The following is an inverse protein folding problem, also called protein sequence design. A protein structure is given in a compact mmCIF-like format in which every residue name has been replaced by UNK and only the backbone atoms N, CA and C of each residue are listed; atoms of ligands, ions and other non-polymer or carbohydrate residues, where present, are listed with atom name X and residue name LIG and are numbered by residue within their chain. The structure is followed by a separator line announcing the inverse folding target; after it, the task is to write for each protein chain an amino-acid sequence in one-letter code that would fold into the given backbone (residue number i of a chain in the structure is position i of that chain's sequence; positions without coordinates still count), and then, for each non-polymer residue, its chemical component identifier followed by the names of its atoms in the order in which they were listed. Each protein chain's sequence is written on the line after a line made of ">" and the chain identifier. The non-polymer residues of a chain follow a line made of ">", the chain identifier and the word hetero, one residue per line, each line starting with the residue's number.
data_IF_850072471486
#
_entry.id   IF_850072471486
#
_cell.length_a   1.000
_cell.length_b   1.000
_cell.length_c   1.000
_cell.angle_alpha   90.00
_cell.angle_beta   90.00
_cell.angle_gamma   90.00
#
_symmetry.space_group_name_H-M   'P 1'
#
loop_
_entity.id
_entity.type
_entity.pdbx_description
1 polymer ?
#
# COMPACT_ATOMS: atom_id res chain seq x y z
N UNK A 1 -42.13 -18.53 -13.54
CA UNK A 1 -40.66 -17.99 -12.89
C UNK A 1 -39.71 -16.44 -12.81
N UNK A 2 -40.47 -15.58 -11.83
CA UNK A 2 -40.07 -14.42 -11.90
C UNK A 2 -38.76 -14.07 -10.80
N UNK A 3 -39.26 -14.96 -9.97
CA UNK A 3 -38.03 -14.46 -8.62
C UNK A 3 -36.64 -14.86 -8.61
N UNK A 4 -35.57 -15.73 -9.69
CA UNK A 4 -34.92 -15.48 -9.86
C UNK A 4 -34.03 -14.80 -10.44
N UNK A 5 -34.64 -14.37 -11.30
CA UNK A 5 -34.23 -13.26 -12.08
C UNK A 5 -34.03 -11.58 -11.37
N UNK A 6 -34.67 -11.88 -9.92
CA UNK A 6 -34.42 -10.18 -9.07
C UNK A 6 -33.13 -10.71 -8.23
N UNK A 7 -32.65 -11.58 -7.93
CA UNK A 7 -31.55 -12.22 -7.44
C UNK A 7 -29.84 -11.34 -7.91
N UNK A 8 -30.13 -12.07 -9.05
CA UNK A 8 -29.07 -11.26 -9.57
C UNK A 8 -28.79 -9.90 -10.21
N UNK A 9 -30.27 -9.25 -10.35
CA UNK A 9 -29.93 -7.78 -10.37
C UNK A 9 -28.97 -7.19 -9.13
N UNK A 10 -29.37 -7.26 -8.04
CA UNK A 10 -29.04 -7.17 -6.53
C UNK A 10 -27.12 -7.62 -6.42
N UNK A 11 -26.70 -8.21 -6.93
CA UNK A 11 -25.19 -9.16 -6.46
C UNK A 11 -24.66 -7.98 -7.21
N UNK A 12 -24.65 -7.30 -8.30
CA UNK A 12 -23.69 -5.75 -8.16
C UNK A 12 -23.78 -5.22 -6.98
N UNK A 13 -24.39 -4.62 -7.40
CA UNK A 13 -25.15 -3.64 -5.95
C UNK A 13 -24.19 -4.00 -4.24
N UNK A 14 -24.27 -5.63 -4.24
CA UNK A 14 -24.38 -5.67 -2.81
C UNK A 14 -22.63 -6.25 -2.60
N UNK A 15 -22.06 -6.66 -3.55
CA UNK A 15 -20.08 -6.55 -4.01
C UNK A 15 -19.66 -4.61 -3.94
N UNK A 16 -20.94 -4.05 -4.31
CA UNK A 16 -19.86 -2.70 -5.13
C UNK A 16 -20.16 -2.22 -3.56
N UNK A 17 -20.92 -2.43 -2.90
CA UNK A 17 -21.73 -2.07 -1.29
C UNK A 17 -20.16 -2.54 -0.19
N UNK A 18 -19.91 -3.88 -0.66
CA UNK A 18 -19.04 -4.13 0.44
C UNK A 18 -17.67 -3.95 0.13
N UNK A 19 -17.49 -3.47 -1.24
CA UNK A 19 -15.94 -2.91 -1.17
C UNK A 19 -16.01 -1.32 -0.95
N UNK A 20 -17.22 -0.69 -0.94
CA UNK A 20 -17.15 0.26 -0.60
C UNK A 20 -16.95 0.80 0.78
N UNK A 21 -18.06 -0.04 1.47
CA UNK A 21 -17.65 -0.48 2.85
C UNK A 21 -16.13 -0.83 3.38
N UNK A 22 -14.92 -1.88 2.88
CA UNK A 22 -13.91 -2.15 3.33
C UNK A 22 -13.56 -0.82 2.98
N UNK A 23 -13.14 -0.07 2.07
CA UNK A 23 -12.93 0.90 1.33
C UNK A 23 -13.15 2.05 2.39
N UNK A 24 -13.53 2.31 3.14
CA UNK A 24 -14.55 3.11 4.24
C UNK A 24 -13.34 2.87 5.21
N UNK A 25 -13.56 1.16 5.67
CA UNK A 25 -12.93 1.52 7.24
C UNK A 25 -11.20 1.49 6.82
N UNK A 26 -10.75 1.06 5.79
CA UNK A 26 -9.40 0.88 5.27
C UNK A 26 -8.88 2.66 5.85
N UNK A 27 -9.41 3.22 4.55
CA UNK A 27 -9.12 4.96 5.06
C UNK A 27 -9.15 5.08 6.17
N UNK A 28 -10.16 5.37 7.45
CA UNK A 28 -10.32 5.30 8.29
C UNK A 28 -9.21 4.85 9.44
N UNK A 29 -8.84 3.82 9.15
CA UNK A 29 -7.34 2.95 9.96
C UNK A 29 -6.16 3.39 9.39
N UNK A 30 -6.14 3.83 7.99
CA UNK A 30 -5.05 4.33 7.23
C UNK A 30 -5.01 6.17 7.76
N UNK A 31 -6.23 6.74 8.08
CA UNK A 31 -5.89 8.17 8.60
C UNK A 31 -6.17 8.43 10.04
N UNK A 32 -6.39 7.03 10.80
CA UNK A 32 -6.18 7.14 12.16
C UNK A 32 -4.44 6.42 12.61
N UNK A 33 -4.02 5.51 12.18
CA UNK A 33 -2.77 5.33 12.15
C UNK A 33 -1.82 5.62 11.14
N UNK A 34 -1.91 6.40 10.06
CA UNK A 34 -1.18 6.80 9.21
C UNK A 34 -0.24 8.25 9.35
N UNK A 35 -1.37 9.07 9.99
CA UNK A 35 -0.96 10.62 10.29
C UNK A 35 -0.28 10.60 11.91
N UNK A 36 1.06 10.68 11.70
CA UNK A 36 1.82 11.01 13.21
C UNK A 36 2.08 9.72 13.86
N UNK A 37 2.24 8.82 13.16
CA UNK A 37 2.96 7.76 13.55
C UNK A 37 3.62 7.05 12.74
N UNK A 38 5.23 6.88 12.99
CA UNK A 38 6.08 6.34 11.79
C UNK A 38 5.86 4.93 11.66
N UNK A 39 4.88 4.25 12.12
CA UNK A 39 4.15 2.70 12.12
C UNK A 39 3.42 2.64 11.14
N UNK A 40 3.93 2.25 9.63
CA UNK A 40 3.32 2.08 8.60
C UNK A 40 2.57 0.46 8.58
N UNK A 41 1.36 0.50 8.40
CA UNK A 41 1.23 -0.84 7.83
C UNK A 41 1.87 -1.39 6.38
N UNK A 42 3.03 -2.35 7.10
CA UNK A 42 3.84 -2.89 6.45
C UNK A 42 3.24 -3.76 5.15
N UNK A 43 2.03 -4.28 5.54
CA UNK A 43 1.61 -5.73 5.20
C UNK A 43 0.87 -4.99 3.52
N UNK A 44 0.83 -3.56 3.81
CA UNK A 44 -0.11 -2.95 2.56
C UNK A 44 0.88 -2.60 1.24
N UNK A 45 2.12 -2.22 2.06
CA UNK A 45 3.56 -1.93 1.60
C UNK A 45 3.94 -2.78 0.26
N UNK A 46 4.27 -3.96 1.56
CA UNK A 46 4.79 -5.75 0.95
C UNK A 46 4.01 -6.17 0.03
N UNK A 47 3.04 -6.18 0.00
CA UNK A 47 2.44 -7.16 -1.17
C UNK A 47 1.99 -5.96 -2.55
N UNK A 48 2.46 -4.55 -2.72
CA UNK A 48 2.54 -4.05 -3.41
C UNK A 48 3.98 -4.55 -4.44
N UNK A 49 5.35 -4.41 -3.61
CA UNK A 49 6.53 -4.87 -4.05
C UNK A 49 7.07 -6.39 -4.48
N UNK A 50 6.41 -6.93 -3.98
CA UNK A 50 6.49 -8.61 -4.81
C UNK A 50 5.67 -9.16 -5.95
N UNK A 51 4.93 -7.88 -6.44
CA UNK A 51 4.25 -8.61 -7.56
C UNK A 51 4.70 -7.72 -8.92
N UNK A 52 5.25 -6.53 -8.45
CA UNK A 52 5.36 -5.76 -10.16
C UNK A 52 4.62 -5.66 -10.31
N UNK A 53 3.37 -5.56 -9.85
CA UNK A 53 2.46 -5.25 -10.43
C UNK A 53 1.84 -3.86 -9.59
N UNK A 54 1.72 -2.91 -10.36
CA UNK A 54 1.51 -1.89 -10.01
C UNK A 54 -0.01 -1.38 -9.48
N UNK A 55 0.01 -1.77 -8.40
CA UNK A 55 -1.52 -1.85 -7.82
C UNK A 55 -2.41 -0.33 -7.31
N UNK A 56 -1.57 1.03 -7.38
CA UNK A 56 -1.86 2.28 -8.11
C UNK A 56 -2.48 2.27 -8.98
N UNK A 57 -1.40 2.11 -10.19
CA UNK A 57 -1.37 2.17 -11.17
C UNK A 57 -3.26 1.20 -11.92
N UNK A 58 -3.31 0.08 -11.47
CA UNK A 58 -4.32 -1.04 -11.53
C UNK A 58 -5.80 0.12 -10.74
N UNK A 59 -5.47 0.61 -9.55
CA UNK A 59 -6.62 1.19 -9.39
C UNK A 59 -7.31 2.69 -9.77
N UNK A 60 -6.25 3.37 -9.94
CA UNK A 60 -6.60 4.52 -11.07
C UNK A 60 -6.63 3.94 -12.47
N UNK A 61 -6.39 2.97 -13.14
CA UNK A 61 -7.29 2.39 -14.06
C UNK A 61 -9.04 1.87 -13.95
N UNK A 62 -8.77 1.16 -12.41
CA UNK A 62 -10.61 1.06 -12.21
C UNK A 62 -11.04 2.17 -12.16
N UNK A 63 -10.56 3.17 -11.33
CA UNK A 63 -11.43 4.69 -11.14
C UNK A 63 -11.77 4.97 -12.46
N UNK A 64 -10.81 4.99 -13.19
CA UNK A 64 -10.84 6.27 -15.01
C UNK A 64 -11.89 5.35 -15.77
N UNK A 65 -11.83 3.82 -15.48
CA UNK A 65 -12.70 2.84 -16.08
C UNK A 65 -13.91 3.05 -15.36
N UNK A 66 -14.46 3.06 -14.47
CA UNK A 66 -15.47 3.30 -13.51
C UNK A 66 -16.25 4.63 -13.59
N UNK A 67 -15.55 5.35 -14.24
CA UNK A 67 -15.80 6.78 -14.06
C UNK A 67 -16.47 7.42 -15.68
N UNK A 68 -15.73 6.70 -16.57
CA UNK A 68 -16.71 6.39 -17.78
C UNK A 68 -17.41 5.99 -18.07
N UNK A 69 -17.65 4.71 -17.36
CA UNK A 69 -18.70 4.18 -17.64
C UNK A 69 -19.89 4.41 -16.88
N UNK A 70 -19.81 5.32 -15.77
CA UNK A 70 -20.69 6.11 -14.93
C UNK A 70 -21.14 7.26 -16.01
N UNK A 71 -20.68 7.68 -16.69
CA UNK A 71 -20.84 8.99 -17.23
C UNK A 71 -21.72 8.79 -18.53
N UNK A 72 -21.07 7.41 -19.33
CA UNK A 72 -21.98 6.73 -20.18
C UNK A 72 -23.07 6.30 -20.50
N UNK A 73 -23.09 5.93 -18.86
CA UNK A 73 -24.96 5.03 -18.30
C UNK A 73 -25.26 6.60 -18.30
N UNK A 74 -25.11 7.83 -17.44
CA UNK A 74 -26.37 8.95 -17.24
C UNK A 74 -26.22 9.06 -18.61
N UNK A 75 -25.28 9.48 -19.16
CA UNK A 75 -25.83 10.02 -20.79
C UNK A 75 -26.83 9.40 -21.37
N UNK A 76 -26.71 7.84 -21.51
CA UNK A 76 -27.46 6.88 -21.97
C UNK A 76 -29.14 6.58 -21.41
N UNK A 77 -29.22 7.25 -20.14
CA UNK A 77 -30.51 7.19 -19.61
C UNK A 77 -30.74 8.67 -19.89
N UNK A 78 -30.27 9.71 -19.76
CA UNK A 78 -30.66 11.11 -20.13
C UNK A 78 -31.25 10.85 -21.77
N UNK A 79 -30.90 10.33 -22.77
CA UNK A 79 -31.37 9.68 -24.39
C UNK A 79 -32.69 9.00 -24.14
N UNK A 80 -32.30 7.56 -23.50
CA UNK A 80 -33.64 7.32 -23.80
C UNK A 80 -34.86 7.42 -22.82
N UNK A 81 -35.09 8.11 -22.25
CA UNK A 81 -36.51 8.98 -21.65
C UNK A 81 -36.79 7.76 -20.77
N UNK A 82 -36.24 6.77 -19.86
CA UNK A 82 -36.42 6.25 -19.36
C UNK A 82 -37.54 6.55 -18.19
N UNK A 83 -37.90 4.89 -18.04
CA UNK A 83 -38.90 5.69 -16.41
C UNK A 83 -38.11 6.34 -15.37
N UNK A 84 -38.82 7.11 -14.51
CA UNK A 84 -37.75 7.71 -13.74
C UNK A 84 -37.99 6.79 -12.46
N UNK A 85 -38.30 5.37 -11.79
CA UNK A 85 -38.13 4.06 -11.33
C UNK A 85 -36.25 3.57 -11.81
N UNK A 86 -36.65 3.61 -12.96
CA UNK A 86 -35.73 2.40 -13.97
C UNK A 86 -34.15 3.35 -13.85
N UNK A 87 -34.30 4.64 -14.01
CA UNK A 87 -33.13 5.57 -14.02
C UNK A 87 -32.84 5.81 -12.75
N UNK A 88 -33.20 6.14 -11.42
CA UNK A 88 -33.15 5.95 -10.46
C UNK A 88 -32.54 4.56 -10.05
N UNK A 89 -32.66 4.07 -10.39
CA UNK A 89 -31.85 2.23 -9.90
C UNK A 89 -30.64 2.37 -10.34
N UNK A 90 -30.62 3.01 -11.67
CA UNK A 90 -29.44 2.53 -12.75
C UNK A 90 -28.37 3.88 -12.25
N UNK A 91 -28.64 4.70 -12.32
CA UNK A 91 -27.62 5.96 -11.17
C UNK A 91 -27.66 5.45 -10.50
N UNK A 92 -28.53 5.38 -9.09
CA UNK A 92 -27.96 4.96 -7.84
C UNK A 92 -26.49 4.03 -7.91
N UNK A 93 -26.86 2.75 -8.76
CA UNK A 93 -25.95 1.37 -8.74
C UNK A 93 -24.36 1.97 -9.24
N UNK A 94 -24.73 3.01 -10.89
CA UNK A 94 -23.64 3.64 -11.17
C UNK A 94 -22.95 4.67 -10.45
N UNK A 95 -23.66 5.24 -9.78
CA UNK A 95 -22.58 5.81 -8.70
C UNK A 95 -22.06 5.32 -7.88
N UNK A 96 -22.75 4.21 -7.37
CA UNK A 96 -22.18 3.60 -6.27
C UNK A 96 -21.03 2.73 -6.50
N UNK A 97 -20.54 2.03 -7.84
CA UNK A 97 -19.31 1.89 -8.20
C UNK A 97 -18.56 2.90 -8.43
N UNK A 98 -19.04 4.32 -8.79
CA UNK A 98 -18.23 5.42 -9.16
C UNK A 98 -17.60 5.89 -7.89
N UNK A 99 -18.14 5.83 -6.51
CA UNK A 99 -17.89 6.26 -5.24
C UNK A 99 -16.77 5.28 -4.83
N UNK A 100 -17.29 3.84 -5.12
CA UNK A 100 -16.59 2.67 -4.71
C UNK A 100 -14.92 2.84 -5.30
N UNK A 101 -15.05 3.16 -6.47
CA UNK A 101 -13.51 3.27 -7.48
C UNK A 101 -12.85 4.70 -6.86
N UNK A 102 -13.49 5.46 -6.16
CA UNK A 102 -13.08 6.80 -6.02
C UNK A 102 -12.17 6.57 -4.55
N UNK A 103 -13.00 5.24 -3.69
CA UNK A 103 -12.36 5.21 -2.20
C UNK A 103 -11.10 3.84 -2.75
N UNK A 104 -10.92 3.26 -3.80
CA UNK A 104 -10.10 2.63 -3.71
C UNK A 104 -9.00 3.62 -4.32
N UNK A 105 -8.92 4.08 -5.14
CA UNK A 105 -8.09 5.37 -5.43
C UNK A 105 -7.46 6.07 -4.61
N UNK A 106 -8.11 6.39 -4.16
CA UNK A 106 -8.14 6.97 -1.97
C UNK A 106 -7.14 6.57 -1.39
N UNK A 107 -7.95 5.26 -1.00
CA UNK A 107 -6.73 4.35 -0.40
C UNK A 107 -5.57 4.10 -1.09
N UNK A 108 -5.35 3.65 -2.08
CA UNK A 108 -3.73 3.63 -3.05
C UNK A 108 -3.26 4.42 -3.20
N UNK A 109 -3.99 6.01 -3.12
CA UNK A 109 -2.93 7.11 -3.19
C UNK A 109 -2.60 7.23 -1.52
N UNK A 110 -2.99 6.99 -0.49
CA UNK A 110 -2.71 7.40 1.07
C UNK A 110 -1.16 6.58 1.30
N UNK A 111 -1.82 5.03 0.89
CA UNK A 111 -0.60 3.86 0.87
C UNK A 111 0.27 4.49 -0.25
N UNK A 112 0.26 4.67 -1.02
CA UNK A 112 1.37 5.10 -2.10
C UNK A 112 2.17 6.31 -1.24
N UNK A 113 1.60 7.56 -0.76
CA UNK A 113 2.45 8.44 0.25
C UNK A 113 2.92 8.26 1.00
N UNK A 114 2.52 6.80 1.99
CA UNK A 114 2.90 6.48 2.94
C UNK A 114 3.83 5.30 2.47
N UNK A 115 4.35 4.78 1.48
CA UNK A 115 5.46 3.58 1.55
C UNK A 115 6.30 4.57 0.41
N UNK A 116 6.00 5.73 -0.20
CA UNK A 116 6.99 6.57 -1.00
C UNK A 116 6.67 6.64 -2.11
N UNK A 117 6.29 7.65 -2.82
CA UNK A 117 6.54 7.96 -4.46
C UNK A 117 7.33 6.96 -5.28
N UNK A 118 7.12 6.69 -5.92
CA UNK A 118 7.84 5.66 -7.54
C UNK A 118 9.54 5.06 -6.86
N UNK A 119 9.24 4.34 -6.63
CA UNK A 119 10.77 3.92 -5.87
C UNK A 119 10.94 2.24 -5.58
N UNK A 120 12.19 1.79 -6.20
CA UNK A 120 12.40 0.49 -6.54
C UNK A 120 12.78 0.32 -4.79
N UNK A 121 11.91 -0.45 -4.35
CA UNK A 121 12.44 -0.82 -3.07
C UNK A 121 13.03 -2.25 -3.30
N UNK A 122 13.89 -3.07 -2.70
CA UNK A 122 14.54 -4.59 -2.50
C UNK A 122 14.54 -4.67 -1.39
N UNK A 123 14.08 -5.74 -0.64
CA UNK A 123 14.15 -6.77 0.67
C UNK A 123 15.51 -7.16 0.67
N UNK A 124 16.32 -6.90 1.85
CA UNK A 124 18.11 -7.14 1.69
C UNK A 124 18.19 -8.61 2.77
N UNK A 125 17.87 -8.21 4.22
CA UNK A 125 17.54 -8.91 5.12
C UNK A 125 16.48 -9.21 6.28
N UNK A 126 16.16 -10.40 6.60
CA UNK A 126 15.41 -9.89 8.01
C UNK A 126 15.70 -11.13 8.98
N UNK A 127 15.65 -10.01 10.27
CA UNK A 127 16.44 -10.73 11.94
C UNK A 127 15.15 -11.09 12.18
N UNK A 128 15.69 -11.76 13.38
CA UNK A 128 14.58 -11.99 14.57
C UNK A 128 15.21 -12.00 15.92
N UNK A 129 14.61 -11.05 16.80
CA UNK A 129 14.84 -10.70 18.03
C UNK A 129 14.25 -10.61 19.17
N UNK A 130 14.09 -11.15 20.37
CA UNK A 130 12.66 -11.51 21.03
C UNK A 130 11.32 -11.57 20.49
N UNK A 131 10.84 -10.72 20.97
CA UNK A 131 9.19 -10.56 20.16
C UNK A 131 8.70 -9.78 18.74
N UNK A 132 10.07 -9.26 18.29
CA UNK A 132 9.71 -8.57 16.80
C UNK A 132 10.78 -8.95 15.98
N UNK A 133 10.44 -8.59 14.86
CA UNK A 133 11.03 -9.14 12.92
C UNK A 133 11.23 -7.39 13.00
N UNK A 134 12.66 -7.68 12.15
CA UNK A 134 13.36 -6.32 12.04
C UNK A 134 13.41 -7.02 10.70
N UNK A 135 13.20 -5.92 9.39
CA UNK A 135 13.87 -5.91 8.14
C UNK A 135 15.05 -4.95 7.52
N UNK A 136 15.35 -5.27 6.64
CA UNK A 136 16.25 -4.30 5.89
C UNK A 136 16.08 -4.21 4.58
N UNK A 137 15.48 -2.91 3.71
CA UNK A 137 14.97 -2.73 2.38
C UNK A 137 15.95 -1.55 1.85
N UNK A 138 16.61 -1.62 0.82
CA UNK A 138 16.99 -0.81 -0.24
C UNK A 138 15.55 0.13 -0.71
N UNK A 139 15.76 1.35 -0.90
CA UNK A 139 14.62 2.07 -1.23
C UNK A 139 15.70 3.12 -2.30
N UNK A 140 15.32 2.77 -3.03
CA UNK A 140 16.13 4.04 -5.09
C UNK A 140 14.68 4.60 -5.04
N UNK A 141 14.55 6.16 -5.37
CA UNK A 141 13.62 6.83 -6.33
C UNK A 141 14.23 6.41 -7.71
N UNK A 142 12.86 5.52 -8.37
CA UNK A 142 12.89 5.70 -9.84
C UNK A 142 12.66 6.88 -10.59
N UNK A 143 13.77 7.45 -11.05
CA UNK A 143 13.51 8.34 -12.25
C UNK A 143 13.46 9.85 -11.90
N UNK A 144 14.22 10.03 -11.19
CA UNK A 144 14.49 11.68 -10.05
C UNK A 144 15.99 11.77 -10.12
N UNK A 145 16.37 12.22 -11.03
CA UNK A 145 17.91 12.41 -10.55
C UNK A 145 18.71 13.61 -9.61
N UNK A 146 18.64 13.27 -8.37
CA UNK A 146 19.10 13.94 -7.01
C UNK A 146 18.43 13.97 -5.73
N UNK A 147 17.76 12.78 -6.16
CA UNK A 147 17.23 11.94 -4.74
C UNK A 147 18.18 10.88 -4.54
N UNK A 148 18.55 10.98 -2.96
CA UNK A 148 19.39 10.42 -2.85
C UNK A 148 18.48 8.97 -2.48
N UNK A 149 19.21 7.75 -2.49
CA UNK A 149 19.33 6.07 -2.32
C UNK A 149 19.42 5.93 -0.80
N UNK A 150 18.13 5.39 -0.15
CA UNK A 150 18.37 4.69 1.31
C UNK A 150 18.29 3.45 2.29
N UNK A 151 18.69 2.88 2.66
CA UNK A 151 18.61 1.68 3.44
C UNK A 151 18.03 2.06 4.48
N UNK A 152 16.76 1.28 4.55
CA UNK A 152 15.64 1.72 5.81
C UNK A 152 15.63 0.20 6.72
N UNK A 153 16.22 0.31 7.71
CA UNK A 153 16.15 -0.64 9.21
C UNK A 153 14.63 -0.84 9.69
N UNK A 154 13.46 -1.72 9.21
CA UNK A 154 12.30 -1.58 10.20
C UNK A 154 12.16 -2.74 11.15
N UNK A 155 11.77 -1.96 12.25
CA UNK A 155 11.69 -3.09 13.53
C UNK A 155 9.99 -3.12 13.35
N UNK A 156 9.21 -4.61 13.33
CA UNK A 156 7.98 -4.80 13.10
C UNK A 156 7.82 -5.45 14.69
N UNK A 157 6.33 -5.65 14.48
CA UNK A 157 5.52 -6.30 15.57
C UNK A 157 5.85 -8.01 15.22
N UNK A 158 5.33 -9.18 16.37
CA UNK A 158 5.63 -10.88 16.06
C UNK A 158 4.75 -10.99 14.42
N UNK A 159 3.91 -10.20 14.21
CA UNK A 159 2.90 -10.83 13.43
C UNK A 159 3.56 -9.71 12.22
N UNK A 160 4.51 -9.17 12.02
CA UNK A 160 4.95 -8.58 10.54
C UNK A 160 4.13 -7.13 10.22
N UNK A 161 3.05 -6.74 10.83
CA UNK A 161 1.73 -5.79 10.84
C UNK A 161 2.41 -4.05 10.73
N UNK A 162 2.82 -4.29 11.84
CA UNK A 162 3.02 -2.53 12.12
C UNK A 162 4.97 -2.61 12.29
N UNK A 163 5.09 -2.26 11.45
CA UNK A 163 6.70 -1.85 11.57
C UNK A 163 6.80 -0.17 11.69
N UNK A 164 7.74 0.09 12.41
CA UNK A 164 8.42 1.37 12.24
C UNK A 164 9.80 1.76 12.09
N UNK A 165 10.37 2.31 11.21
CA UNK A 165 11.56 2.78 10.51
C UNK A 165 12.32 3.06 11.75
N UNK A 166 13.77 2.33 11.97
CA UNK A 166 14.30 2.35 13.57
C UNK A 166 16.06 3.38 13.12
N UNK A 167 16.17 2.86 12.13
CA UNK A 167 17.17 3.77 11.14
C UNK A 167 17.70 3.60 9.90
N UNK A 168 18.07 4.45 9.65
CA UNK A 168 18.15 4.81 7.90
C UNK A 168 19.33 5.27 7.65
N UNK A 169 19.98 4.76 6.26
CA UNK A 169 21.65 4.82 5.66
C UNK A 169 21.56 5.31 4.22
N UNK A 170 22.14 6.43 4.34
CA UNK A 170 22.22 6.56 2.94
C UNK A 170 23.10 6.42 2.21
N UNK A 171 22.51 5.83 1.00
CA UNK A 171 23.39 4.86 0.12
C UNK A 171 24.67 5.21 -0.15
N UNK A 172 24.69 6.67 -0.52
CA UNK A 172 26.13 6.99 -0.94
C UNK A 172 26.71 6.96 0.75
N UNK A 173 26.62 7.10 1.87
CA UNK A 173 27.67 6.49 2.60
C UNK A 173 27.82 5.08 2.88
N UNK A 174 27.31 3.94 2.50
CA UNK A 174 27.74 3.12 1.73
C UNK A 174 28.50 2.62 1.28
N UNK A 175 28.38 3.25 -0.04
CA UNK A 175 29.17 3.38 -1.07
C UNK A 175 30.26 3.94 -0.90
N UNK A 176 30.61 4.97 -0.47
CA UNK A 176 31.91 5.94 -0.23
C UNK A 176 33.42 4.79 0.63
N UNK A 177 32.67 3.70 1.18
CA UNK A 177 33.17 2.39 1.77
C UNK A 177 33.92 1.66 0.70
N UNK A 178 33.91 2.28 -0.42
CA UNK A 178 34.51 0.85 -1.60
C UNK A 178 34.01 -0.33 -1.75
N UNK A 179 33.18 -0.37 -2.46
CA UNK A 179 32.48 -1.26 -2.99
C UNK A 179 31.41 -1.96 -1.74
N UNK A 180 30.21 -1.94 -1.69
CA UNK A 180 29.44 -2.83 -0.74
C UNK A 180 29.27 -4.26 -1.00
N UNK A 181 30.15 -5.49 -0.48
CA UNK A 181 30.24 -6.72 -0.69
C UNK A 181 29.13 -6.82 -0.23
N UNK A 182 28.28 -6.70 1.29
CA UNK A 182 27.68 -7.02 2.45
C UNK A 182 27.46 -5.99 2.87
N UNK A 183 25.92 -5.95 3.67
CA UNK A 183 25.43 -5.87 4.57
C UNK A 183 24.39 -6.77 5.24
N UNK A 184 24.62 -6.78 6.43
CA UNK A 184 23.76 -8.05 7.40
C UNK A 184 23.47 -7.54 8.41
N UNK A 185 22.45 -7.94 8.93
CA UNK A 185 21.52 -7.66 10.43
C UNK A 185 22.04 -8.87 11.25
N UNK A 186 22.88 -8.77 11.94
CA UNK A 186 23.07 -9.70 13.18
C UNK A 186 22.48 -9.36 14.85
N UNK A 187 21.44 -10.22 15.45
CA UNK A 187 20.72 -10.14 16.13
C UNK A 187 21.66 -10.82 17.34
N UNK A 188 22.05 -10.49 18.43
CA UNK A 188 22.20 -11.05 19.66
C UNK A 188 21.39 -11.42 20.35
N UNK A 189 20.65 -12.38 21.35
CA UNK A 189 19.71 -12.53 21.60
C UNK A 189 20.19 -12.48 23.27
N UNK A 190 21.50 -12.67 23.52
CA UNK A 190 22.09 -12.95 24.51
C UNK A 190 21.87 -11.35 25.48
N UNK A 191 22.52 -10.50 24.63
CA UNK A 191 22.44 -8.67 25.12
C UNK A 191 21.22 -8.20 24.67
N UNK A 192 20.40 -8.82 23.77
CA UNK A 192 19.02 -8.42 23.56
C UNK A 192 19.29 -7.09 22.47
N UNK A 193 20.66 -7.10 21.40
CA UNK A 193 20.51 -6.47 20.62
C UNK A 193 20.72 -6.81 19.05
N UNK A 194 20.46 -5.94 17.89
CA UNK A 194 20.18 -5.95 17.12
C UNK A 194 21.62 -5.55 16.13
N UNK A 195 22.79 -5.60 15.60
CA UNK A 195 23.66 -4.96 14.84
C UNK A 195 23.62 -5.18 13.76
N UNK A 196 23.73 -3.73 12.89
CA UNK A 196 23.82 -3.94 11.52
C UNK A 196 25.14 -3.57 10.92
N UNK A 197 25.94 -4.28 9.81
CA UNK A 197 26.98 -4.32 9.43
C UNK A 197 26.97 -3.60 7.83
N UNK A 198 27.94 -2.89 7.54
CA UNK A 198 28.36 -2.95 6.42
C UNK A 198 29.71 -3.50 6.12
N UNK A 199 29.79 -4.04 4.96
CA UNK A 199 31.72 -4.71 4.66
C UNK A 199 32.27 -5.07 5.96
N UNK A 200 31.30 -5.88 6.86
CA UNK A 200 32.25 -6.57 8.09
C UNK A 200 32.39 -5.11 9.31
N UNK A 201 31.63 -4.12 8.64
CA UNK A 201 32.17 -2.95 10.28
C UNK A 201 30.61 -2.42 10.82
N UNK A 202 30.28 -2.45 11.77
CA UNK A 202 29.53 -2.42 12.79
C UNK A 202 29.17 -0.92 12.61
N UNK A 203 27.86 -0.59 11.65
CA UNK A 203 27.44 1.21 11.70
C UNK A 203 26.02 1.37 12.52
N UNK A 204 25.74 0.63 12.97
CA UNK A 204 24.52 0.29 14.28
C UNK A 204 24.37 -0.14 14.90
N UNK A 205 23.94 -0.12 16.15
CA UNK A 205 23.56 -1.16 17.03
C UNK A 205 22.34 -0.55 18.02
N UNK A 206 21.06 -1.17 17.74
CA UNK A 206 20.05 -1.15 18.66
C UNK A 206 20.00 -2.04 19.57
N UNK A 207 19.45 -1.76 20.68
CA UNK A 207 18.72 -2.52 21.85
C UNK A 207 17.41 -1.94 21.65
N UNK A 208 16.64 -2.63 21.82
CA UNK A 208 15.19 -2.67 21.75
C UNK A 208 14.78 -2.56 22.97
#
# INVERSE_FOLDING_TARGET
>A
MPQARSRLIWLPFLVALIIAGVSVVLLLLLWAFGWGNPRVIYWLAYAATISNNDWTTSAFGLFLGSAIVYLCIEIALRIAKSTKQVHNIVAASAFLVFFASLLLCGTSWIVWWQTGIFGFRDHIETARLASYVYHLHFYSYDGVEGYNDYYYLYECDSLDILCRIIYTIPRTSVETRSVVNSIHMLPDPIVNTLVLEVNDEVVYTYQP
#
